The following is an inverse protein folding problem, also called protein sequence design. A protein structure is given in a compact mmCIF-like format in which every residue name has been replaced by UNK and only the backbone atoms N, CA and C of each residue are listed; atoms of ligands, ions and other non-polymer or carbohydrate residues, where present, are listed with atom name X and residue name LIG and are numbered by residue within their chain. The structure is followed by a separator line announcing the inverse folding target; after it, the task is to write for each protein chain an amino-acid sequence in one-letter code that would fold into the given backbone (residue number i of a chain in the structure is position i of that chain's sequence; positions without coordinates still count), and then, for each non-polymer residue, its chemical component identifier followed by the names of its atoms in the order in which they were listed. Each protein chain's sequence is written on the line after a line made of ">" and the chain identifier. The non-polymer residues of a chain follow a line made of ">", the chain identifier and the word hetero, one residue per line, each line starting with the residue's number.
data_IF_868797620307
#
_entry.id   IF_868797620307
#
_cell.length_a   1.000
_cell.length_b   1.000
_cell.length_c   1.000
_cell.angle_alpha   90.00
_cell.angle_beta   90.00
_cell.angle_gamma   90.00
#
_symmetry.space_group_name_H-M   'P 1'
#
loop_
_entity.id
_entity.type
_entity.pdbx_description
1 polymer ?
#
# COMPACT_ATOMS: atom_id res chain seq x y z
N UNK A 1 -3.91 11.17 34.12
CA UNK A 1 -4.69 11.64 32.72
C UNK A 1 -5.96 11.96 32.74
N UNK A 2 -6.20 12.85 32.32
CA UNK A 2 -8.10 13.68 31.96
C UNK A 2 -8.13 12.67 30.77
N UNK A 3 -9.27 11.71 30.91
CA UNK A 3 -9.71 10.98 29.73
C UNK A 3 -11.05 12.19 28.97
N UNK A 4 -11.13 12.08 27.50
CA UNK A 4 -11.90 13.14 26.93
C UNK A 4 -12.85 12.25 26.70
N UNK A 5 -13.82 13.43 27.34
CA UNK A 5 -15.29 12.91 27.38
C UNK A 5 -15.75 13.31 25.85
N UNK A 6 -16.34 12.64 25.28
CA UNK A 6 -16.92 12.52 23.78
C UNK A 6 -18.64 13.15 24.40
N UNK A 7 -18.99 14.46 23.40
CA UNK A 7 -20.09 14.99 23.77
C UNK A 7 -20.96 14.77 22.12
N UNK A 8 -20.80 13.53 22.13
CA UNK A 8 -21.44 12.84 20.43
C UNK A 8 -22.41 12.48 20.68
N UNK A 9 -24.19 12.89 20.73
CA UNK A 9 -25.08 12.54 20.34
C UNK A 9 -25.22 11.34 19.02
N UNK A 10 -24.91 10.03 19.23
CA UNK A 10 -25.22 9.32 18.20
C UNK A 10 -26.54 8.76 17.95
N UNK A 11 -27.52 9.11 18.65
CA UNK A 11 -28.78 8.88 18.10
C UNK A 11 -29.23 10.13 17.53
N UNK A 12 -28.68 11.15 17.38
CA UNK A 12 -29.47 12.17 16.57
C UNK A 12 -29.13 11.52 14.92
N UNK A 13 -30.43 12.30 14.18
CA UNK A 13 -30.38 12.04 12.99
C UNK A 13 -29.25 12.59 12.38
N UNK A 14 -28.67 14.01 12.58
CA UNK A 14 -27.31 14.60 12.15
C UNK A 14 -26.33 13.19 11.83
N UNK A 15 -25.84 12.49 13.35
CA UNK A 15 -25.04 11.31 13.32
C UNK A 15 -25.06 10.55 12.54
N UNK A 16 -26.47 9.90 12.24
CA UNK A 16 -26.35 8.91 11.43
C UNK A 16 -26.50 8.94 10.33
N UNK A 17 -27.10 10.39 9.52
CA UNK A 17 -26.63 10.84 8.47
C UNK A 17 -24.99 10.94 8.03
N UNK A 18 -23.97 11.43 8.72
CA UNK A 18 -22.92 11.31 8.64
C UNK A 18 -22.20 10.47 8.64
N UNK A 19 -22.48 9.45 9.87
CA UNK A 19 -22.18 8.19 9.82
C UNK A 19 -21.91 7.29 8.65
N UNK A 20 -23.67 6.97 7.61
CA UNK A 20 -23.87 6.37 6.28
C UNK A 20 -22.80 6.83 5.51
N UNK A 21 -23.07 8.36 5.46
CA UNK A 21 -22.14 8.77 4.52
C UNK A 21 -20.72 8.15 4.71
N UNK A 22 -20.28 8.35 5.57
CA UNK A 22 -19.01 8.07 5.78
C UNK A 22 -18.61 6.26 5.70
N UNK A 23 -19.93 5.67 6.17
CA UNK A 23 -19.17 4.35 5.71
C UNK A 23 -19.56 4.21 3.84
N UNK A 24 -20.33 4.73 3.20
CA UNK A 24 -20.20 4.90 1.70
C UNK A 24 -18.65 4.94 1.20
N UNK A 25 -18.54 6.18 2.00
CA UNK A 25 -17.08 6.55 1.45
C UNK A 25 -15.97 5.81 1.61
N UNK A 26 -15.92 5.00 2.86
CA UNK A 26 -15.24 3.94 3.07
C UNK A 26 -15.21 2.78 2.10
N UNK A 27 -16.51 1.94 2.25
CA UNK A 27 -16.65 0.99 0.90
C UNK A 27 -16.00 0.98 -0.13
N UNK A 28 -15.94 2.44 -1.25
CA UNK A 28 -15.56 3.43 -1.98
C UNK A 28 -14.35 2.83 -2.07
N UNK A 29 -13.53 3.71 -0.67
CA UNK A 29 -12.01 3.38 -0.41
C UNK A 29 -11.63 1.99 -0.17
N UNK A 30 -12.50 0.99 0.46
CA UNK A 30 -11.76 -0.40 -0.29
C UNK A 30 -12.00 -0.90 -1.15
N UNK A 31 -13.15 -0.63 -2.03
CA UNK A 31 -13.02 -1.33 -3.58
C UNK A 31 -11.90 -1.21 -4.50
N UNK A 32 -11.80 0.89 -4.52
CA UNK A 32 -10.21 1.24 -4.90
C UNK A 32 -9.43 -0.04 -4.49
N UNK A 33 -8.68 0.38 -3.00
CA UNK A 33 -8.04 -0.88 -2.70
C UNK A 33 -7.46 -1.93 -3.24
N UNK A 34 -8.78 -2.74 -3.22
CA UNK A 34 -8.86 -4.22 -3.97
C UNK A 34 -8.32 -4.03 -5.21
N UNK A 35 -8.79 -3.19 -5.90
CA UNK A 35 -8.32 -2.80 -7.34
C UNK A 35 -7.15 -2.88 -7.71
N UNK A 36 -6.35 -1.81 -6.95
CA UNK A 36 -4.82 -1.61 -6.78
C UNK A 36 -4.33 -2.65 -6.54
N UNK A 37 -4.50 -3.62 -5.67
CA UNK A 37 -4.18 -4.77 -4.96
C UNK A 37 -4.24 -6.07 -5.63
N UNK A 38 -5.39 -6.34 -6.49
CA UNK A 38 -5.21 -7.10 -7.72
C UNK A 38 -4.47 -7.73 -8.53
N UNK A 39 -3.96 -8.44 -8.52
CA UNK A 39 -3.08 -9.05 -9.76
C UNK A 39 -3.64 -10.57 -10.44
N UNK A 40 -3.25 -10.23 -11.84
CA UNK A 40 -4.09 -11.47 -12.62
C UNK A 40 -3.49 -12.63 -12.30
N UNK A 41 -4.19 -13.35 -11.96
CA UNK A 41 -3.62 -14.84 -11.77
C UNK A 41 -2.72 -15.67 -12.29
N UNK A 42 -2.61 -15.83 -13.42
CA UNK A 42 -2.28 -15.94 -14.99
C UNK A 42 -1.10 -15.40 -14.92
N UNK A 43 -0.40 -14.13 -14.78
CA UNK A 43 0.59 -13.21 -14.46
C UNK A 43 1.45 -13.79 -13.32
N UNK A 44 0.98 -13.83 -11.92
CA UNK A 44 1.61 -14.43 -10.69
C UNK A 44 1.99 -15.81 -10.98
N UNK A 45 0.78 -16.92 -11.55
CA UNK A 45 1.98 -18.22 -12.00
C UNK A 45 2.65 -18.40 -12.86
N UNK A 46 3.14 -17.43 -14.13
CA UNK A 46 4.45 -17.53 -14.80
C UNK A 46 5.24 -16.69 -13.87
N UNK A 47 5.13 -16.09 -13.40
CA UNK A 47 6.63 -15.53 -12.26
C UNK A 47 6.73 -16.56 -11.18
N UNK A 48 5.93 -17.49 -10.55
CA UNK A 48 6.09 -18.23 -9.78
C UNK A 48 6.87 -19.31 -10.48
N UNK A 49 6.30 -20.18 -11.54
CA UNK A 49 7.34 -20.82 -12.58
C UNK A 49 8.52 -20.17 -12.71
N UNK A 50 9.11 -18.86 -12.88
CA UNK A 50 10.65 -18.47 -13.03
C UNK A 50 10.86 -18.97 -11.55
N UNK A 51 10.36 -18.96 -10.34
CA UNK A 51 11.43 -18.97 -9.06
C UNK A 51 11.40 -17.55 -8.69
N UNK A 52 10.36 -16.79 -9.04
CA UNK A 52 10.28 -15.35 -9.10
C UNK A 52 8.59 -15.55 -7.96
N UNK A 53 8.67 -14.01 -6.96
CA UNK A 53 7.36 -14.02 -6.04
C UNK A 53 7.13 -12.61 -6.84
N UNK A 54 5.57 -11.96 -6.24
CA UNK A 54 5.19 -10.91 -6.36
C UNK A 54 5.80 -9.98 -5.28
N UNK A 55 5.94 -8.45 -5.57
CA UNK A 55 6.61 -8.15 -4.59
C UNK A 55 6.13 -7.78 -3.12
N UNK A 56 4.55 -7.86 -2.99
CA UNK A 56 4.09 -7.97 -1.41
C UNK A 56 4.19 -9.68 -0.99
N UNK A 57 4.24 -10.44 -1.93
CA UNK A 57 4.57 -11.39 -1.35
C UNK A 57 6.04 -11.16 -0.40
N UNK A 58 6.92 -11.32 -1.21
CA UNK A 58 8.28 -10.84 -1.20
C UNK A 58 8.64 -10.47 0.45
N UNK A 59 7.99 -9.65 0.09
CA UNK A 59 7.72 -8.24 1.51
C UNK A 59 6.92 -8.72 2.53
N UNK A 60 6.10 -10.04 2.49
CA UNK A 60 5.61 -10.88 3.45
C UNK A 60 6.37 -11.37 4.21
N UNK A 61 7.61 -11.94 3.27
CA UNK A 61 8.65 -13.25 3.70
C UNK A 61 9.56 -12.49 4.67
N UNK A 62 9.60 -11.12 4.38
CA UNK A 62 10.65 -10.84 5.64
C UNK A 62 10.32 -9.54 6.63
N UNK A 63 9.01 -9.95 6.60
CA UNK A 63 8.84 -9.57 7.82
C UNK A 63 8.40 -10.70 9.26
N UNK A 64 8.03 -10.18 10.21
CA UNK A 64 7.96 -11.12 11.23
C UNK A 64 6.72 -11.66 11.38
N UNK A 65 6.46 -13.05 12.35
CA UNK A 65 5.17 -13.28 11.68
C UNK A 65 3.75 -12.76 12.52
N UNK A 66 2.98 -12.45 12.05
CA UNK A 66 1.62 -11.75 12.26
C UNK A 66 1.84 -10.17 12.33
N UNK A 67 3.22 -9.86 11.80
CA UNK A 67 3.16 -8.21 11.49
C UNK A 67 2.20 -7.80 10.06
N UNK A 68 1.18 -6.72 10.56
CA UNK A 68 0.66 -6.05 9.83
C UNK A 68 1.27 -4.70 8.98
N UNK A 69 1.84 -4.76 7.94
CA UNK A 69 2.53 -3.60 7.63
C UNK A 69 1.85 -2.46 7.01
N UNK A 70 2.12 -1.41 7.44
CA UNK A 70 1.44 0.02 6.76
C UNK A 70 2.27 0.30 5.05
N UNK A 71 1.42 0.24 4.24
CA UNK A 71 1.38 0.70 2.71
C UNK A 71 1.29 1.91 3.05
N UNK A 72 2.77 2.74 2.24
CA UNK A 72 2.47 4.21 1.70
C UNK A 72 3.04 4.07 0.26
N UNK A 73 2.05 5.35 -0.29
CA UNK A 73 1.26 5.49 -1.72
C UNK A 73 1.01 4.09 -2.22
N UNK A 74 -0.22 3.37 -1.72
CA UNK A 74 -1.00 2.48 -2.30
C UNK A 74 -1.67 3.16 -3.74
N UNK A 75 -2.01 4.54 -4.03
CA UNK A 75 -2.55 5.03 -4.75
C UNK A 75 -1.51 5.83 -5.60
N UNK A 76 -0.50 5.72 -4.88
CA UNK A 76 0.46 6.35 -6.24
C UNK A 76 0.36 5.44 -7.99
N UNK A 77 0.02 6.99 -9.03
CA UNK A 77 -0.17 7.00 -10.38
C UNK A 77 -1.46 5.87 -10.57
N UNK A 78 -2.49 6.69 -9.49
CA UNK A 78 -3.38 5.86 -9.69
C UNK A 78 -4.34 6.70 -10.68
N UNK A 79 -4.34 6.31 -12.00
CA UNK A 79 -5.36 6.77 -12.90
C UNK A 79 -4.91 7.34 -13.72
N UNK A 80 -3.00 7.29 -14.40
CA UNK A 80 -2.30 7.53 -14.65
C UNK A 80 -1.57 6.79 -15.04
N UNK A 81 -1.08 6.91 -16.81
CA UNK A 81 -0.13 6.16 -17.42
C UNK A 81 -1.70 5.01 -17.93
N UNK A 82 -2.73 5.90 -19.01
CA UNK A 82 -3.81 5.23 -19.99
C UNK A 82 -2.88 4.35 -21.09
N UNK A 83 -2.17 4.90 -21.65
CA UNK A 83 -1.28 4.06 -22.59
C UNK A 83 -0.47 2.90 -21.88
N UNK A 84 -0.37 2.63 -20.94
CA UNK A 84 0.00 1.05 -20.52
C UNK A 84 -0.91 0.81 -20.14
N UNK A 85 -0.93 -1.17 -20.98
CA UNK A 85 -2.25 -1.78 -20.82
C UNK A 85 -1.85 -2.32 -19.15
N UNK A 86 -3.29 -2.30 -18.05
CA UNK A 86 -2.94 -2.61 -16.62
C UNK A 86 -2.90 -1.17 -15.94
N UNK A 87 -2.31 -0.57 -16.41
CA UNK A 87 -1.86 1.18 -16.16
C UNK A 87 -0.47 0.57 -14.92
N UNK A 88 -0.18 1.69 -14.41
CA UNK A 88 1.08 1.72 -13.33
C UNK A 88 0.34 1.56 -11.76
N UNK A 89 -0.22 0.65 -11.35
CA UNK A 89 -0.87 -0.01 -9.61
C UNK A 89 0.36 0.15 -8.75
N UNK A 90 0.27 1.07 -8.07
CA UNK A 90 1.14 1.56 -6.73
C UNK A 90 2.51 2.37 -7.70
N UNK A 91 2.62 3.04 -8.51
CA UNK A 91 3.66 3.40 -8.91
C UNK A 91 4.91 2.41 -9.41
N UNK A 92 4.67 1.03 -9.92
CA UNK A 92 5.08 -0.05 -9.77
C UNK A 92 5.99 -0.68 -8.87
N UNK A 93 6.04 -0.28 -7.94
CA UNK A 93 7.07 -0.21 -6.84
C UNK A 93 6.07 -0.28 -5.23
N UNK A 94 6.33 -1.09 -4.07
CA UNK A 94 5.65 -1.43 -3.52
C UNK A 94 6.36 -0.83 -2.02
N UNK A 95 6.54 0.13 -0.89
CA UNK A 95 6.44 0.92 0.13
C UNK A 95 5.83 0.11 1.57
N UNK A 96 6.23 -0.47 2.49
CA UNK A 96 6.29 -0.43 3.33
C UNK A 96 6.77 -0.67 4.49
N UNK A 97 5.83 -0.26 5.52
CA UNK A 97 6.95 -0.02 7.12
C UNK A 97 6.23 -1.07 8.28
N UNK A 98 7.38 -2.00 8.62
CA UNK A 98 7.00 -3.51 9.56
C UNK A 98 8.16 -3.89 9.98
N UNK A 99 7.65 -4.68 10.75
CA UNK A 99 9.03 -5.41 11.37
C UNK A 99 9.90 -6.01 10.55
N UNK A 100 10.98 -6.16 11.02
CA UNK A 100 11.60 -7.24 10.60
C UNK A 100 12.94 -7.41 11.71
N UNK A 101 12.93 -8.59 11.96
CA UNK A 101 13.84 -8.77 13.13
C UNK A 101 13.45 -7.98 14.22
N UNK A 102 12.18 -7.82 14.77
CA UNK A 102 11.68 -7.09 15.77
C UNK A 102 11.91 -5.63 15.74
N UNK A 103 12.59 -4.89 14.55
CA UNK A 103 12.73 -3.73 14.13
C UNK A 103 12.24 -2.71 13.34
N UNK A 104 11.29 -2.08 13.62
CA UNK A 104 10.84 -1.69 12.46
C UNK A 104 11.62 -0.82 11.60
N UNK A 105 11.07 -1.16 10.15
CA UNK A 105 11.73 -0.68 8.50
C UNK A 105 10.48 -0.34 7.65
N UNK A 106 11.60 0.71 6.92
CA UNK A 106 11.20 0.79 5.62
C UNK A 106 11.37 -0.52 4.63
N UNK A 107 10.82 -1.05 4.10
CA UNK A 107 10.33 -2.23 3.14
C UNK A 107 10.56 -1.79 1.46
N UNK A 108 11.26 -1.66 0.31
CA UNK A 108 10.79 -1.50 -1.32
C UNK A 108 10.88 -2.39 -1.34
N UNK A 109 10.01 -2.70 -2.89
CA UNK A 109 10.55 -3.98 -3.51
C UNK A 109 9.50 -3.36 -4.95
N UNK A 110 10.26 -3.62 -6.21
CA UNK A 110 9.80 -3.07 -7.66
C UNK A 110 9.62 -4.10 -7.73
N UNK A 111 7.91 -4.36 -8.01
CA UNK A 111 6.33 -5.07 -8.71
C UNK A 111 7.09 -5.77 -10.23
N UNK A 112 7.34 -7.16 -10.48
CA UNK A 112 7.85 -7.84 -11.22
C UNK A 112 6.69 -7.77 -12.25
N UNK A 113 5.41 -7.48 -11.85
CA UNK A 113 4.16 -7.89 -12.56
C UNK A 113 3.68 -6.44 -13.40
N UNK A 114 4.31 -5.26 -12.75
CA UNK A 114 4.06 -3.74 -13.49
C UNK A 114 5.41 -3.67 -14.41
N UNK A 115 5.06 -3.37 -15.61
CA UNK A 115 5.97 -3.71 -16.36
C UNK A 115 7.35 -4.00 -16.22
N UNK A 116 7.43 -5.29 -15.67
CA UNK A 116 8.85 -6.17 -15.30
C UNK A 116 9.51 -5.29 -14.42
N UNK A 117 9.31 -4.68 -13.48
CA UNK A 117 9.79 -3.91 -12.80
C UNK A 117 10.28 -2.65 -13.12
N UNK A 118 10.12 -1.88 -14.10
CA UNK A 118 10.95 -0.89 -14.84
C UNK A 118 10.44 0.54 -14.18
N UNK A 119 11.22 1.18 -13.74
CA UNK A 119 10.77 2.42 -13.58
C UNK A 119 10.13 3.95 -14.20
N UNK A 120 9.56 4.51 -13.51
CA UNK A 120 8.74 5.53 -14.50
C UNK A 120 9.05 6.76 -13.22
N UNK A 121 8.85 7.83 -13.60
CA UNK A 121 8.94 8.92 -13.04
C UNK A 121 8.49 9.01 -11.64
N UNK A 122 7.28 8.40 -12.04
CA UNK A 122 6.54 8.59 -10.20
C UNK A 122 6.94 6.91 -9.49
N UNK A 123 7.56 5.92 -10.36
CA UNK A 123 8.36 5.33 -9.35
C UNK A 123 9.48 5.72 -8.72
N UNK A 124 10.50 6.62 -9.26
CA UNK A 124 11.46 7.25 -8.63
C UNK A 124 11.06 8.38 -7.77
N UNK A 125 9.73 9.29 -8.01
CA UNK A 125 9.03 9.97 -6.76
C UNK A 125 9.06 9.36 -5.23
N UNK A 126 8.33 8.19 -5.49
CA UNK A 126 7.96 7.24 -5.02
C UNK A 126 8.91 6.37 -4.14
N UNK A 127 10.25 5.70 -4.30
CA UNK A 127 11.09 5.94 -3.74
C UNK A 127 11.81 6.81 -3.01
N UNK A 128 12.20 7.68 -3.24
CA UNK A 128 12.67 8.88 -2.83
C UNK A 128 11.69 9.25 -1.82
N UNK A 129 10.35 9.29 -1.83
CA UNK A 129 9.64 9.81 -0.58
C UNK A 129 10.09 8.55 0.09
N UNK A 130 10.17 7.49 0.10
CA UNK A 130 10.30 6.54 0.88
C UNK A 130 11.79 6.33 1.75
N UNK A 131 12.34 7.03 0.88
CA UNK A 131 13.97 7.18 1.20
C UNK A 131 13.92 8.53 2.72
N UNK A 132 13.22 9.58 2.61
CA UNK A 132 12.96 10.63 3.37
C UNK A 132 12.15 10.10 4.52
N UNK A 133 10.89 9.55 4.18
CA UNK A 133 10.51 8.59 5.13
C UNK A 133 10.99 8.04 6.29
N UNK A 134 12.31 7.23 5.71
CA UNK A 134 13.24 6.51 6.56
C UNK A 134 14.27 7.27 7.21
N UNK A 135 14.44 8.63 6.62
CA UNK A 135 15.78 9.56 7.22
C UNK A 135 15.08 10.23 8.48
N UNK A 136 14.09 10.99 8.09
CA UNK A 136 13.25 11.49 9.14
C UNK A 136 12.85 11.00 10.50
N UNK A 137 12.57 9.48 10.06
CA UNK A 137 11.96 8.66 11.54
C UNK A 137 13.07 7.80 12.08
N UNK A 138 14.11 7.85 11.37
CA UNK A 138 15.61 7.14 11.28
C UNK A 138 15.87 5.82 11.58
N UNK A 139 14.62 5.05 10.33
CA UNK A 139 14.38 3.89 10.30
C UNK A 139 15.31 3.58 9.04
N UNK A 140 16.03 1.54 9.30
CA UNK A 140 16.35 1.08 8.47
C UNK A 140 15.48 1.11 7.37
N UNK A 141 16.32 0.99 5.64
CA UNK A 141 15.66 0.95 4.35
C UNK A 141 16.06 -0.38 4.10
N UNK A 142 15.12 -1.44 3.55
CA UNK A 142 15.26 -2.43 2.93
C UNK A 142 14.86 -3.10 1.42
#
# INVERSE_FOLDING_TARGET
>A
MKVFESRLDIKSEQYKKRRSYLLQLLSELNLRKKQVIAQAPEAVEKLLKRGKYPAREKIRRVLDPGEEPLEIGLFAAWEMYHDIPGGYPSAGTIVQIGRVSGKLAVIVANDPLVKSGAWVEITCKKNLRAQEIAMDNRLPII
#
